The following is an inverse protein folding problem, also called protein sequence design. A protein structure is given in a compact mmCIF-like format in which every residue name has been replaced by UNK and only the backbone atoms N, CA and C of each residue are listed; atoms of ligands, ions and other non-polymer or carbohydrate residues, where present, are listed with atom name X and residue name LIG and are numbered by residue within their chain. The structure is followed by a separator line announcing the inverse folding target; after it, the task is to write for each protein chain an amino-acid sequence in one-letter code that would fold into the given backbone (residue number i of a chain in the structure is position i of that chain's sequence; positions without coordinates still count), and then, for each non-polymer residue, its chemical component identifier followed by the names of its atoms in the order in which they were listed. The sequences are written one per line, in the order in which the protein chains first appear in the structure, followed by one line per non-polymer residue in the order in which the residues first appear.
data_IF_003006415231
#
_entry.id   IF_003006415231
#
_cell.length_a   1.000
_cell.length_b   1.000
_cell.length_c   1.000
_cell.angle_alpha   90.00
_cell.angle_beta   90.00
_cell.angle_gamma   90.00
#
_symmetry.space_group_name_H-M   'P 1'
#
loop_
_entity.id
_entity.type
_entity.pdbx_description
1 polymer ?
#
# COMPACT_ATOMS: atom_id res chain seq x y z
N UNK A 1 -1.70 10.74 -22.89
CA UNK A 1 -2.58 10.08 -21.68
C UNK A 1 -1.98 8.56 -21.11
N UNK A 2 -0.96 8.85 -20.39
CA UNK A 2 -1.15 6.86 -19.85
C UNK A 2 -1.84 6.66 -19.38
N UNK A 3 -2.47 5.31 -19.62
CA UNK A 3 -3.31 4.20 -18.91
C UNK A 3 -2.35 3.87 -17.55
N UNK A 4 -2.88 4.41 -16.70
CA UNK A 4 -1.95 4.36 -15.31
C UNK A 4 -2.58 2.18 -15.11
N UNK A 5 -3.92 2.11 -15.66
CA UNK A 5 -4.15 0.64 -15.17
C UNK A 5 -3.26 -0.34 -15.77
N UNK A 6 -2.42 -0.31 -16.81
CA UNK A 6 -1.40 -1.30 -17.23
C UNK A 6 0.08 -1.21 -16.56
N UNK A 7 0.19 -0.35 -15.44
CA UNK A 7 1.35 -0.84 -14.62
C UNK A 7 0.80 -0.91 -13.71
N UNK A 8 -0.37 -1.43 -12.68
CA UNK A 8 -0.70 -2.05 -12.14
C UNK A 8 -0.76 -3.59 -12.12
N UNK A 9 0.29 -4.13 -11.02
CA UNK A 9 0.78 -5.48 -10.95
C UNK A 9 -0.79 -6.07 -10.33
N UNK A 10 -0.73 -5.73 -9.23
CA UNK A 10 -1.43 -6.38 -8.29
C UNK A 10 -2.46 -4.94 -7.22
N UNK A 11 -3.81 -5.42 -6.86
CA UNK A 11 -4.59 -4.63 -5.83
C UNK A 11 -5.31 -5.94 -4.78
N UNK A 12 -5.03 -5.42 -3.72
CA UNK A 12 -5.53 -5.88 -2.50
C UNK A 12 -6.35 -4.69 -1.21
N UNK A 13 -7.19 -5.20 -1.25
CA UNK A 13 -7.97 -4.47 -0.01
C UNK A 13 -7.21 -5.03 1.22
N UNK A 14 -6.56 -4.20 1.98
CA UNK A 14 -6.17 -5.03 4.07
C UNK A 14 -7.19 -4.41 4.61
N UNK A 15 -8.17 -4.11 4.56
CA UNK A 15 -8.79 -3.68 5.43
C UNK A 15 -10.26 -3.01 4.74
N UNK A 16 -11.37 -3.55 5.99
CA UNK A 16 -12.75 -3.24 5.02
C UNK A 16 -13.81 -2.36 5.67
N UNK A 17 -13.12 -1.76 6.16
CA UNK A 17 -14.32 -0.48 7.07
C UNK A 17 -13.47 0.90 6.33
N UNK A 18 -14.46 1.23 5.55
CA UNK A 18 -14.70 2.59 4.33
C UNK A 18 -15.59 3.58 5.33
N UNK A 19 -15.05 4.70 6.16
CA UNK A 19 -15.39 5.70 6.63
C UNK A 19 -16.03 6.44 5.58
N UNK A 20 -17.71 5.83 5.08
CA UNK A 20 -18.32 6.89 4.67
C UNK A 20 -18.59 8.62 4.63
N UNK A 21 -17.66 9.27 3.34
CA UNK A 21 -18.03 11.08 3.82
C UNK A 21 -16.30 11.26 4.63
N UNK A 22 -15.21 10.33 4.48
CA UNK A 22 -14.34 11.24 4.60
C UNK A 22 -13.05 10.78 3.81
N UNK A 23 -12.42 11.67 3.32
CA UNK A 23 -11.32 11.82 2.17
C UNK A 23 -10.35 10.91 2.09
N UNK A 24 -9.83 10.28 0.93
CA UNK A 24 -8.86 8.90 0.42
C UNK A 24 -7.60 10.01 1.01
N UNK A 25 -6.84 9.90 1.90
CA UNK A 25 -5.22 9.98 1.93
C UNK A 25 -4.72 8.76 0.90
N UNK A 26 -4.20 9.27 -0.33
CA UNK A 26 -3.22 8.59 -1.35
C UNK A 26 -1.95 8.33 -0.62
N UNK A 27 -1.08 7.39 -0.38
CA UNK A 27 0.36 7.72 0.08
C UNK A 27 0.80 6.39 -0.91
N UNK A 28 2.05 7.12 -1.58
CA UNK A 28 3.00 6.33 -2.67
C UNK A 28 4.09 5.52 -1.86
N UNK A 29 4.70 4.61 -1.63
CA UNK A 29 5.67 4.02 -1.13
C UNK A 29 6.55 3.13 -2.14
N UNK A 30 7.80 3.14 -2.59
CA UNK A 30 8.69 2.82 -3.40
C UNK A 30 9.80 1.60 -2.75
N UNK A 31 10.02 0.95 -2.55
CA UNK A 31 10.96 0.00 -1.59
C UNK A 31 11.75 -0.98 -3.00
N UNK A 32 12.84 -1.46 -2.54
CA UNK A 32 13.12 -2.90 -2.86
C UNK A 32 12.92 -4.22 -1.69
N UNK A 33 13.74 -5.02 -2.32
CA UNK A 33 13.49 -6.00 -1.37
C UNK A 33 14.37 -5.91 -0.04
N UNK A 34 15.65 -5.14 -0.30
CA UNK A 34 15.90 -5.12 0.86
C UNK A 34 15.62 -4.18 2.01
N UNK A 35 14.44 -3.48 1.75
CA UNK A 35 13.79 -2.34 2.32
C UNK A 35 12.12 -3.02 2.59
N UNK A 36 11.93 -4.18 2.49
CA UNK A 36 10.59 -4.90 2.63
C UNK A 36 10.30 -4.56 3.92
N UNK A 37 10.91 -5.12 5.00
CA UNK A 37 10.70 -5.18 6.72
C UNK A 37 10.50 -3.62 7.29
N UNK A 38 11.29 -2.76 6.64
CA UNK A 38 11.30 -1.38 6.77
C UNK A 38 9.74 -0.27 6.35
N UNK A 39 9.77 -0.79 4.78
CA UNK A 39 8.25 -0.79 4.37
C UNK A 39 7.11 -1.13 4.65
N UNK A 40 7.19 -2.35 5.58
CA UNK A 40 6.12 -2.92 6.36
C UNK A 40 6.36 -2.46 7.76
N UNK A 41 6.99 -1.91 8.15
CA UNK A 41 7.22 -1.42 9.36
C UNK A 41 6.48 0.33 9.37
N UNK A 42 6.26 0.77 8.52
CA UNK A 42 6.16 1.92 8.06
C UNK A 42 4.62 1.70 8.14
N UNK A 43 4.27 1.37 6.89
CA UNK A 43 3.01 0.75 6.39
C UNK A 43 1.96 0.90 7.56
N UNK A 44 2.67 -0.25 8.56
CA UNK A 44 1.85 -0.73 9.96
C UNK A 44 1.76 0.49 10.88
N UNK A 45 2.86 1.06 11.34
CA UNK A 45 2.77 2.48 12.03
C UNK A 45 1.59 3.42 11.56
N UNK A 46 1.69 3.58 10.11
CA UNK A 46 0.69 4.56 9.78
C UNK A 46 -1.00 3.94 9.68
N UNK A 47 -1.04 3.09 9.42
CA UNK A 47 -2.47 2.11 9.22
C UNK A 47 -2.63 2.26 11.14
N UNK A 48 -1.98 1.91 11.85
CA UNK A 48 -2.25 2.12 13.24
C UNK A 48 -2.58 3.18 14.16
N UNK A 49 -1.88 4.21 13.31
CA UNK A 49 -2.22 5.42 13.94
C UNK A 49 -3.61 6.36 13.05
N UNK A 50 -3.61 5.94 12.15
CA UNK A 50 -4.46 6.45 11.20
C UNK A 50 -5.64 5.76 10.90
N UNK A 51 -6.32 5.03 11.82
CA UNK A 51 -7.56 4.20 12.11
C UNK A 51 -8.88 4.91 11.36
N UNK A 52 -9.10 6.56 11.25
CA UNK A 52 -10.06 7.11 11.44
C UNK A 52 -10.34 7.87 10.09
N UNK A 53 -9.33 7.66 9.00
CA UNK A 53 -9.41 7.85 7.94
C UNK A 53 -9.14 6.82 6.34
N UNK A 54 -9.82 6.83 5.31
CA UNK A 54 -8.96 5.86 4.53
C UNK A 54 -7.54 5.94 4.05
N UNK A 55 -7.43 5.41 4.35
CA UNK A 55 -5.83 5.26 3.56
C UNK A 55 -5.65 4.24 2.53
N UNK A 56 -5.08 4.56 1.12
CA UNK A 56 -5.01 4.36 0.18
C UNK A 56 -3.63 3.95 -0.44
N UNK A 57 -2.63 2.98 -0.34
CA UNK A 57 -1.16 3.09 -0.74
C UNK A 57 -0.93 2.59 -2.13
N UNK A 58 -0.32 3.23 -2.83
CA UNK A 58 0.64 2.37 -4.05
C UNK A 58 1.83 1.99 -3.61
N UNK A 59 2.03 0.87 -4.15
CA UNK A 59 3.56 0.68 -4.06
C UNK A 59 4.25 0.28 -5.48
N UNK A 60 5.45 0.56 -5.30
CA UNK A 60 6.31 0.46 -6.04
C UNK A 60 7.17 -0.29 -6.00
N UNK A 61 7.60 -1.65 -6.29
CA UNK A 61 8.23 -2.43 -5.74
C UNK A 61 9.43 -2.78 -6.82
N UNK A 62 10.45 -3.45 -6.66
CA UNK A 62 11.38 -3.69 -7.65
C UNK A 62 12.28 -5.03 -6.85
N UNK A 63 12.49 -6.34 -7.84
CA UNK A 63 13.42 -7.70 -7.02
C UNK A 63 12.13 -8.30 -5.86
N UNK A 64 11.28 -8.10 -5.96
CA UNK A 64 10.14 -8.74 -4.83
C UNK A 64 9.70 -9.88 -5.29
N UNK A 65 9.41 -10.89 -4.94
CA UNK A 65 8.73 -11.89 -5.23
C UNK A 65 7.00 -12.00 -5.10
N UNK A 66 6.33 -12.67 -5.58
CA UNK A 66 5.43 -12.50 -5.49
C UNK A 66 4.47 -13.33 -4.16
N UNK A 67 5.37 -13.76 -3.43
CA UNK A 67 5.42 -15.19 -2.75
C UNK A 67 6.13 -14.20 -1.22
N UNK A 68 6.83 -13.39 -1.38
CA UNK A 68 7.66 -12.47 -0.45
C UNK A 68 6.55 -11.08 -0.42
N UNK A 69 5.56 -10.82 -0.80
CA UNK A 69 4.46 -9.50 -0.70
C UNK A 69 3.11 -10.23 0.05
N UNK A 70 3.46 -11.84 -0.16
CA UNK A 70 2.28 -12.57 0.67
C UNK A 70 1.95 -12.31 2.30
N UNK A 71 3.07 -11.49 2.75
CA UNK A 71 3.39 -11.21 4.18
C UNK A 71 1.68 -9.52 4.48
N UNK A 72 1.89 -9.03 2.92
CA UNK A 72 1.05 -7.88 3.28
C UNK A 72 -0.75 -8.13 2.95
#
# INVERSE_FOLDING_TARGET
MLKYRNFVAKKKNLYQNEVSYVKNLHIALCFDREFIMPAGVALYSIISNNRHINLHFHLLISGIEEKECSAF
#
